data_IF_093201299539
#
_entry.id   IF_093201299539
#
_cell.length_a   1.000
_cell.length_b   1.000
_cell.length_c   1.000
_cell.angle_alpha   90.00
_cell.angle_beta   90.00
_cell.angle_gamma   90.00
#
_symmetry.space_group_name_H-M   'P 1'
#
loop_
_entity.id
_entity.type
_entity.pdbx_description
1 polymer ?
#
# COMPACT_ATOMS: atom_id res chain seq x y z
N UNK A 1 -15.04 -1.08 -12.29
CA UNK A 1 -13.88 0.09 -12.06
C UNK A 1 -13.69 0.07 -10.81
N UNK A 2 -12.30 -0.11 -10.34
CA UNK A 2 -12.20 0.07 -8.80
C UNK A 2 -11.94 1.74 -8.16
N UNK A 3 -13.03 2.22 -8.14
CA UNK A 3 -13.27 3.46 -7.62
C UNK A 3 -12.95 3.46 -5.71
N UNK A 4 -12.72 4.53 -4.98
CA UNK A 4 -13.26 4.52 -4.08
C UNK A 4 -11.67 4.87 -2.96
N UNK A 5 -11.05 3.95 -2.29
CA UNK A 5 -9.93 3.67 -1.60
C UNK A 5 -8.53 3.10 -2.68
N UNK A 6 -9.20 2.13 -3.55
CA UNK A 6 -8.29 1.64 -3.96
C UNK A 6 -6.90 2.98 -4.78
N UNK A 7 -7.32 3.80 -5.56
CA UNK A 7 -6.22 4.55 -6.14
C UNK A 7 -5.16 5.38 -4.35
N UNK A 8 -6.05 5.85 -3.45
CA UNK A 8 -5.03 5.72 -2.27
C UNK A 8 -4.15 4.70 -2.06
N UNK A 9 -4.38 3.89 -2.00
CA UNK A 9 -4.03 2.28 -1.23
C UNK A 9 -2.47 1.99 -2.71
N UNK A 10 -2.75 2.35 -4.27
CA UNK A 10 -2.32 1.84 -4.43
C UNK A 10 -0.46 3.38 -4.47
N UNK A 11 -1.29 4.45 -4.45
CA UNK A 11 -0.52 5.65 -4.57
C UNK A 11 0.52 5.43 -3.30
N UNK A 12 -0.33 5.00 -1.67
CA UNK A 12 0.80 5.02 -0.83
C UNK A 12 1.74 3.84 -1.05
N UNK A 13 1.60 2.63 -1.52
CA UNK A 13 2.04 1.60 -1.68
C UNK A 13 3.11 2.01 -2.73
N UNK A 14 2.94 2.43 -3.82
CA UNK A 14 4.28 2.64 -4.50
C UNK A 14 5.08 3.64 -4.04
N UNK A 15 4.77 4.68 -3.11
CA UNK A 15 5.96 5.19 -2.33
C UNK A 15 6.64 4.65 -1.52
N UNK A 16 5.71 4.06 -0.94
CA UNK A 16 7.24 3.22 -0.04
C UNK A 16 8.01 2.26 -0.76
N UNK A 17 7.20 1.62 -1.57
CA UNK A 17 7.90 0.59 -2.29
C UNK A 17 9.19 1.37 -3.50
N UNK A 18 8.82 2.40 -3.77
CA UNK A 18 9.47 3.18 -4.71
C UNK A 18 10.80 3.60 -3.57
N UNK A 19 10.70 4.30 -2.12
CA UNK A 19 11.51 4.36 -1.12
C UNK A 19 12.35 3.22 -0.94
N UNK A 20 11.53 2.18 -0.49
CA UNK A 20 12.44 1.23 -0.70
C UNK A 20 13.21 0.64 -1.28
N UNK A 21 13.20 0.21 -3.06
CA UNK A 21 14.04 0.56 -3.80
C UNK A 21 14.86 1.23 -4.14
N UNK A 22 15.17 2.93 -3.78
CA UNK A 22 16.20 3.71 -3.35
C UNK A 22 17.20 3.54 -2.32
N UNK A 23 16.66 3.06 -1.33
CA UNK A 23 16.98 2.08 -0.17
C UNK A 23 17.90 1.11 -0.29
N UNK A 24 17.93 0.66 -1.82
CA UNK A 24 17.94 -0.86 -2.20
C UNK A 24 17.89 -2.10 -1.20
N UNK A 25 16.61 -2.02 -0.57
CA UNK A 25 15.80 -2.84 0.45
C UNK A 25 14.87 -3.66 -0.44
N UNK A 26 15.09 -3.25 -2.12
CA UNK A 26 13.95 -4.01 -2.49
C UNK A 26 14.15 -3.90 -4.18
N UNK A 27 13.84 -5.01 -4.86
CA UNK A 27 14.57 -5.29 -6.52
C UNK A 27 13.15 -4.70 -7.06
N UNK A 28 13.76 -4.09 -8.41
CA UNK A 28 12.77 -3.33 -9.41
C UNK A 28 11.22 -3.93 -9.56
N UNK A 29 11.65 -5.26 -9.96
CA UNK A 29 10.29 -6.03 -10.34
C UNK A 29 9.62 -6.55 -8.68
N UNK A 30 9.66 -6.26 -7.69
CA UNK A 30 9.01 -6.50 -6.55
C UNK A 30 8.13 -5.22 -6.39
N UNK A 31 8.38 -4.19 -7.09
CA UNK A 31 7.65 -2.81 -6.91
C UNK A 31 5.89 -3.21 -7.14
N UNK A 32 6.30 -3.69 -8.06
CA UNK A 32 4.68 -3.76 -9.03
C UNK A 32 4.21 -5.27 -7.59
N UNK A 33 4.87 -6.52 -7.09
CA UNK A 33 4.16 -7.60 -6.28
C UNK A 33 4.03 -6.40 -4.91
N UNK A 34 4.51 -5.64 -4.77
CA UNK A 34 4.18 -5.06 -3.14
C UNK A 34 2.86 -3.83 -3.32
N UNK A 35 2.80 -3.62 -4.67
CA UNK A 35 1.61 -2.63 -4.63
C UNK A 35 0.22 -3.55 -5.02
N UNK A 36 0.15 -4.75 -5.68
CA UNK A 36 -0.45 -5.72 -6.06
C UNK A 36 -0.86 -6.52 -4.26
N UNK A 37 0.25 -6.87 -3.72
CA UNK A 37 -0.46 -7.42 -2.73
C UNK A 37 -0.97 -6.52 -1.46
N UNK A 38 -0.18 -5.31 -1.46
CA UNK A 38 -1.07 -4.42 -0.88
C UNK A 38 -2.31 -4.21 -1.15
N UNK A 39 -2.90 -3.85 -2.43
CA UNK A 39 -4.12 -3.91 -3.44
C UNK A 39 -4.71 -4.85 -2.32
N UNK A 40 -4.56 -5.91 -2.49
CA UNK A 40 -4.78 -7.08 -2.20
C UNK A 40 -5.46 -7.19 -0.71
N UNK A 41 -4.57 -6.92 0.25
CA UNK A 41 -4.78 -6.89 1.45
C UNK A 41 -5.31 -5.61 2.14
N UNK A 42 -5.88 -5.08 1.90
CA UNK A 42 -6.18 -3.45 1.99
C UNK A 42 -7.59 -3.67 1.79
N UNK A 43 -7.79 -4.10 0.21
CA UNK A 43 -9.38 -4.76 0.12
C UNK A 43 -9.75 -5.66 0.82
N UNK A 44 -9.23 -6.93 0.95
CA UNK A 44 -9.60 -7.84 2.65
C UNK A 44 -9.93 -7.16 3.67
N UNK A 45 -9.28 -6.26 4.42
CA UNK A 45 -9.47 -5.75 5.23
C UNK A 45 -10.66 -4.86 5.31
N UNK A 46 -11.24 -4.47 4.11
CA UNK A 46 -12.17 -3.34 3.97
C UNK A 46 -11.62 -2.05 4.12
N UNK A 47 -10.09 -1.54 4.09
CA UNK A 47 -10.31 -0.82 4.02
C UNK A 47 -11.02 0.79 3.09
N UNK A 48 -12.02 1.68 3.67
CA UNK A 48 -12.67 2.03 2.80
C UNK A 48 -12.68 3.59 3.22
N UNK A 49 -13.12 4.39 2.42
CA UNK A 49 -13.03 5.95 2.66
C UNK A 49 -14.95 6.07 3.40
N UNK A 50 -14.74 5.93 5.04
CA UNK A 50 -16.29 6.13 5.41
C UNK A 50 -16.14 6.81 6.50
N UNK A 51 -16.45 8.14 5.87
CA UNK A 51 -16.40 9.29 6.67
C UNK A 51 -17.03 10.68 6.56
N UNK A 52 -17.68 11.15 7.38
CA UNK A 52 -17.73 12.56 6.93
C UNK A 52 -17.18 13.34 6.70
N UNK A 53 -15.88 13.23 6.56
CA UNK A 53 -14.86 14.66 6.46
C UNK A 53 -14.01 13.40 5.35
N UNK A 54 -13.95 14.02 4.15
CA UNK A 54 -13.56 12.95 2.99
C UNK A 54 -11.52 13.34 3.39
N UNK A 55 -11.05 14.30 3.60
CA UNK A 55 -9.75 14.65 4.01
C UNK A 55 -8.95 13.38 4.90
N UNK A 56 -9.45 13.37 6.27
CA UNK A 56 -9.51 12.69 7.22
C UNK A 56 -10.13 11.05 7.01
N UNK A 57 -10.77 10.78 6.32
CA UNK A 57 -11.17 9.53 5.59
C UNK A 57 -9.71 8.88 4.75
N UNK A 58 -9.97 10.01 3.61
CA UNK A 58 -8.14 9.87 2.91
C UNK A 58 -6.55 9.47 3.46
N UNK A 59 -6.52 10.08 4.59
CA UNK A 59 -5.40 9.90 5.35
C UNK A 59 -5.85 8.65 6.08
N UNK A 60 -6.35 8.14 6.50
CA UNK A 60 -6.48 7.22 7.24
C UNK A 60 -6.36 5.83 6.12
N UNK A 61 -6.80 5.91 5.41
CA UNK A 61 -6.70 4.77 4.72
C UNK A 61 -5.06 4.71 3.40
N UNK A 62 -4.16 6.09 3.64
CA UNK A 62 -3.34 6.38 2.89
C UNK A 62 -2.67 5.44 4.18
N UNK A 63 -2.53 6.02 5.45
CA UNK A 63 -1.92 5.66 6.54
C UNK A 63 -1.80 4.15 6.72
N UNK A 64 -3.12 3.25 6.77
CA UNK A 64 -3.08 1.41 6.22
C UNK A 64 -2.35 1.17 5.52
N UNK A 65 -2.90 1.93 4.53
CA UNK A 65 -2.08 1.26 3.38
C UNK A 65 -0.42 1.44 3.60
N UNK A 66 0.55 2.39 4.10
CA UNK A 66 1.78 2.29 3.79
C UNK A 66 1.94 1.11 5.04
N UNK A 67 1.40 1.25 6.46
CA UNK A 67 1.53 0.24 6.98
C UNK A 67 1.56 -1.61 6.35
N UNK A 68 0.52 -1.51 5.41
CA UNK A 68 0.34 -3.24 4.84
C UNK A 68 1.69 -3.17 3.95
N UNK A 69 2.22 -2.24 3.47
CA UNK A 69 3.06 -2.13 2.09
C UNK A 69 4.42 -2.72 2.77
N UNK A 70 4.61 -1.92 3.69
CA UNK A 70 5.59 -1.78 4.82
C UNK A 70 5.63 -3.79 5.33
N UNK A 71 4.53 -4.50 5.44
CA UNK A 71 4.43 -5.54 5.92
C UNK A 71 4.80 -6.57 5.07
N UNK A 72 3.95 -6.32 3.77
CA UNK A 72 4.55 -7.09 2.45
C UNK A 72 5.66 -7.04 2.20
N UNK A 73 6.71 -5.50 2.12
CA UNK A 73 8.07 -5.35 2.33
C UNK A 73 8.82 -6.41 2.91
N UNK A 74 8.67 -6.27 4.01
CA UNK A 74 9.12 -7.12 5.58
C UNK A 74 9.50 -8.65 5.07
N UNK A 75 7.78 -9.18 4.43
CA UNK A 75 7.41 -10.86 4.09
C UNK A 75 8.62 -11.02 3.50
N UNK A 76 8.52 -10.01 2.18
CA UNK A 76 9.36 -10.44 0.87
C UNK A 76 11.00 -10.39 1.26
N UNK A 77 11.21 -9.18 2.00
CA UNK A 77 12.44 -9.84 2.58
C UNK A 77 13.12 -10.91 3.65
N UNK A 78 12.25 -11.89 4.05
CA UNK A 78 12.22 -12.82 4.97
C UNK A 78 12.26 -13.90 4.18
N UNK A 79 11.78 -13.99 2.94
CA UNK A 79 11.70 -14.94 2.23
C UNK A 79 12.74 -14.96 0.86
N UNK A 80 13.77 -14.16 0.97
CA UNK A 80 14.98 -13.99 0.04
C UNK A 80 16.24 -14.36 1.24
#
# INVERSE_FOLDING_TARGET
AAGGSAPIVFNAANEVAALAFLDRRLGFLNIAAVVADTLEKATGAGVSCGSDDACDAALAVDAEARRIAGDVIASLNIAA
#
